data_IF_885515347666
#
_entry.id   IF_885515347666
#
_cell.length_a   1.000
_cell.length_b   1.000
_cell.length_c   1.000
_cell.angle_alpha   90.00
_cell.angle_beta   90.00
_cell.angle_gamma   90.00
#
_symmetry.space_group_name_H-M   'P 1'
#
loop_
_entity.id
_entity.type
_entity.pdbx_description
1 polymer ?
#
# COMPACT_ATOMS: atom_id res chain seq x y z
N UNK A 1 -19.27 39.15 -10.59
CA UNK A 1 -19.39 38.10 -9.53
C UNK A 1 -18.51 36.80 -9.91
N UNK A 2 -17.53 36.30 -9.82
CA UNK A 2 -16.68 35.28 -10.80
C UNK A 2 -16.62 34.61 -9.52
N UNK A 3 -17.57 33.47 -9.52
CA UNK A 3 -17.85 32.35 -8.74
C UNK A 3 -16.44 31.21 -8.60
N UNK A 4 -15.84 31.24 -7.61
CA UNK A 4 -14.39 30.78 -7.58
C UNK A 4 -15.14 29.28 -7.08
N UNK A 5 -15.45 28.47 -8.19
CA UNK A 5 -15.59 27.06 -7.96
C UNK A 5 -14.19 26.41 -8.16
N UNK A 6 -13.31 26.49 -6.55
CA UNK A 6 -12.28 26.21 -6.68
C UNK A 6 -12.74 24.49 -6.08
N UNK A 7 -12.97 23.57 -6.88
CA UNK A 7 -13.23 22.34 -7.02
C UNK A 7 -11.82 22.10 -7.60
N UNK A 8 -10.89 21.63 -5.88
CA UNK A 8 -10.05 20.43 -5.71
C UNK A 8 -10.21 19.24 -6.64
N UNK A 9 -9.58 19.16 -7.67
CA UNK A 9 -9.83 17.97 -8.71
C UNK A 9 -8.62 17.08 -8.13
N UNK A 10 -9.60 16.14 -7.06
CA UNK A 10 -8.99 15.31 -6.81
C UNK A 10 -8.64 14.44 -8.22
N UNK A 11 -7.82 13.73 -8.87
CA UNK A 11 -8.10 12.64 -9.79
C UNK A 11 -8.90 11.57 -9.10
N UNK A 12 -9.16 10.87 -10.58
CA UNK A 12 -9.55 9.30 -9.71
C UNK A 12 -8.74 8.08 -9.72
N UNK A 13 -7.55 8.14 -10.63
CA UNK A 13 -6.17 7.88 -10.16
C UNK A 13 -6.26 7.90 -8.57
N UNK A 14 -6.19 9.25 -8.14
CA UNK A 14 -5.53 9.25 -6.44
C UNK A 14 -6.72 8.62 -5.59
N UNK A 15 -7.64 8.88 -5.99
CA UNK A 15 -8.93 8.05 -4.84
C UNK A 15 -9.03 6.42 -5.14
N UNK A 16 -8.44 6.57 -6.47
CA UNK A 16 -7.54 4.67 -6.48
C UNK A 16 -6.63 3.98 -5.47
N UNK A 17 -5.88 4.99 -5.48
CA UNK A 17 -4.72 4.89 -5.02
C UNK A 17 -4.82 5.20 -3.42
N UNK A 18 -6.09 5.93 -2.49
CA UNK A 18 -6.52 6.01 -1.21
C UNK A 18 -7.00 4.99 -1.24
N UNK A 19 -7.94 4.19 -1.84
CA UNK A 19 -8.93 2.85 -1.58
C UNK A 19 -7.80 2.04 -1.57
N UNK A 20 -7.29 1.54 -2.64
CA UNK A 20 -6.37 -0.07 -2.80
C UNK A 20 -5.28 0.05 -1.97
N UNK A 21 -4.39 1.49 -1.07
CA UNK A 21 -3.76 1.94 -0.33
C UNK A 21 -4.64 1.21 0.76
N UNK A 22 -5.60 2.11 1.45
CA UNK A 22 -5.89 1.63 2.60
C UNK A 22 -6.29 -0.12 2.46
N UNK A 23 -6.83 -0.66 1.80
CA UNK A 23 -6.94 -2.16 1.64
C UNK A 23 -5.51 -2.91 2.12
N UNK A 24 -4.89 -2.40 1.04
CA UNK A 24 -3.11 -3.04 1.28
C UNK A 24 -2.59 -2.70 2.63
N UNK A 25 -3.33 -1.74 3.48
CA UNK A 25 -2.76 -0.99 4.81
C UNK A 25 -3.90 -2.33 5.67
N UNK A 26 -5.30 -2.40 5.55
CA UNK A 26 -6.29 -3.53 6.10
C UNK A 26 -5.13 -5.07 5.83
N UNK A 27 -4.70 -5.32 4.94
CA UNK A 27 -4.35 -6.23 4.45
C UNK A 27 -2.89 -6.76 5.11
N UNK A 28 -2.39 -6.03 5.37
CA UNK A 28 -0.90 -6.13 5.99
C UNK A 28 -0.87 -6.20 7.30
N UNK A 29 -2.52 -5.20 8.08
CA UNK A 29 -2.93 -5.45 9.27
C UNK A 29 -3.10 -6.87 10.12
N UNK A 30 -4.02 -7.29 8.82
CA UNK A 30 -4.19 -8.85 9.37
C UNK A 30 -3.09 -10.04 9.06
N UNK A 31 -2.02 -9.82 8.05
CA UNK A 31 -0.78 -10.69 8.32
C UNK A 31 0.18 -10.14 9.52
N UNK A 32 -0.04 -9.03 10.28
CA UNK A 32 0.67 -8.57 11.10
C UNK A 32 0.21 -9.34 12.49
N UNK A 33 -1.01 -9.10 12.52
CA UNK A 33 -1.83 -10.27 13.76
C UNK A 33 -1.21 -11.39 14.04
N UNK A 34 -1.55 -12.26 12.35
CA UNK A 34 -1.40 -13.59 12.32
C UNK A 34 0.15 -13.81 12.46
N UNK A 35 1.19 -13.14 12.53
CA UNK A 35 2.40 -13.40 12.42
C UNK A 35 2.81 -13.04 14.25
N UNK A 36 2.34 -12.07 14.92
CA UNK A 36 2.32 -12.02 15.86
C UNK A 36 1.52 -13.26 17.18
N UNK A 37 0.70 -13.47 16.31
CA UNK A 37 -0.08 -14.78 17.54
C UNK A 37 1.05 -16.25 16.91
N UNK A 38 1.80 -16.27 15.92
CA UNK A 38 2.50 -17.22 16.29
C UNK A 38 3.93 -17.10 17.11
N UNK A 39 4.09 -16.07 17.70
CA UNK A 39 4.56 -16.03 18.97
C UNK A 39 6.31 -15.75 18.66
N UNK A 40 7.04 -15.44 19.95
CA UNK A 40 8.26 -15.28 20.04
C UNK A 40 9.17 -16.45 19.62
N UNK A 41 9.64 -16.82 18.29
CA UNK A 41 9.95 -18.54 17.49
C UNK A 41 10.60 -17.67 16.09
N UNK A 42 11.85 -18.16 16.12
CA UNK A 42 12.29 -17.97 14.40
C UNK A 42 11.33 -18.09 12.82
N UNK A 43 11.24 -17.97 12.00
CA UNK A 43 10.41 -18.03 10.87
C UNK A 43 11.70 -19.26 10.55
N UNK A 44 11.53 -20.54 9.88
CA UNK A 44 11.88 -21.57 9.21
C UNK A 44 12.38 -20.90 7.92
N UNK A 45 11.77 -19.85 7.12
CA UNK A 45 12.81 -19.20 6.12
C UNK A 45 11.96 -17.70 5.92
N UNK A 46 12.50 -17.36 4.95
CA UNK A 46 12.26 -16.41 4.40
C UNK A 46 10.92 -15.88 4.28
N UNK A 47 10.45 -16.86 3.18
CA UNK A 47 8.89 -17.21 2.89
C UNK A 47 8.66 -17.84 4.30
N UNK A 48 7.35 -17.39 4.66
CA UNK A 48 6.79 -17.60 5.16
C UNK A 48 4.92 -17.55 5.61
N UNK A 49 4.04 -18.51 6.30
CA UNK A 49 2.61 -18.57 5.93
C UNK A 49 2.17 -17.87 6.82
N UNK A 50 1.24 -16.76 6.93
CA UNK A 50 0.57 -16.63 7.32
C UNK A 50 -1.41 -16.99 8.07
N UNK A 51 -1.28 -17.30 9.31
CA UNK A 51 -2.80 -17.71 9.53
C UNK A 51 -2.32 -19.40 9.54
N UNK A 52 -1.67 -20.04 10.13
CA UNK A 52 -1.18 -21.30 10.29
C UNK A 52 -2.36 -22.35 10.91
N UNK A 53 -3.37 -21.72 11.42
CA UNK A 53 -4.32 -22.15 12.18
C UNK A 53 -5.67 -21.55 11.81
N UNK A 54 -6.50 -22.50 12.12
CA UNK A 54 -8.45 -22.27 11.71
C UNK A 54 -8.24 -22.38 10.39
N UNK A 55 -9.58 -21.71 9.66
CA UNK A 55 -10.16 -21.89 8.31
C UNK A 55 -9.60 -21.65 7.41
N UNK A 56 -8.98 -21.05 7.44
CA UNK A 56 -7.83 -20.03 6.01
C UNK A 56 -6.51 -21.64 6.02
N UNK A 57 -6.05 -21.64 7.55
CA UNK A 57 -5.00 -22.93 6.80
C UNK A 57 -5.30 -24.20 6.32
N UNK A 58 -6.69 -24.53 6.92
CA UNK A 58 -6.94 -26.01 6.32
C UNK A 58 -7.30 -26.06 5.10
N UNK A 59 -7.96 -24.80 4.49
CA UNK A 59 -8.64 -25.27 3.06
C UNK A 59 -7.67 -24.15 2.23
N UNK A 60 -6.55 -23.15 2.51
CA UNK A 60 -5.83 -22.95 1.92
C UNK A 60 -4.14 -22.58 1.96
N UNK A 61 -4.17 -23.42 3.16
CA UNK A 61 -2.50 -23.73 3.75
C UNK A 61 -1.91 -22.53 4.52
N UNK A 62 -2.72 -21.81 4.61
CA UNK A 62 -2.42 -20.03 4.90
C UNK A 62 -2.14 -19.33 3.80
N UNK A 63 -1.67 -17.71 4.31
CA UNK A 63 -1.19 -17.05 3.45
C UNK A 63 0.42 -16.90 3.37
N UNK A 64 0.40 -16.89 1.90
CA UNK A 64 2.29 -16.52 2.09
C UNK A 64 2.44 -15.24 2.01
N UNK A 65 3.99 -14.91 2.92
CA UNK A 65 4.49 -13.88 3.07
C UNK A 65 5.70 -14.06 3.21
N UNK A 66 6.76 -12.90 3.00
CA UNK A 66 8.30 -12.75 3.31
C UNK A 66 8.18 -11.79 4.57
N UNK A 67 9.00 -12.43 5.40
CA UNK A 67 10.48 -11.20 6.39
C UNK A 67 12.03 -11.67 6.36
N UNK A 68 12.23 -10.40 6.27
CA UNK A 68 13.76 -10.91 6.59
C UNK A 68 14.15 -10.34 8.36
N UNK A 69 13.62 -10.45 9.56
CA UNK A 69 13.10 -10.03 10.35
C UNK A 69 13.13 -11.62 11.35
N UNK A 70 14.26 -12.09 12.15
CA UNK A 70 14.41 -13.79 12.86
C UNK A 70 13.70 -13.81 13.28
N UNK A 71 12.42 -13.20 13.91
CA UNK A 71 11.42 -13.49 14.66
C UNK A 71 10.10 -13.12 14.25
N UNK A 72 8.56 -13.92 14.38
CA UNK A 72 7.48 -13.84 13.86
C UNK A 72 6.62 -12.86 14.97
N UNK A 73 7.00 -13.32 16.30
CA UNK A 73 6.22 -11.79 17.23
C UNK A 73 6.95 -10.44 16.63
N UNK A 74 7.93 -9.87 16.66
CA UNK A 74 8.67 -8.84 16.12
C UNK A 74 8.50 -8.43 14.82
N UNK A 75 7.98 -9.47 13.76
CA UNK A 75 7.26 -9.32 12.43
C UNK A 75 6.18 -8.78 12.42
N UNK A 76 5.04 -9.32 13.44
CA UNK A 76 3.83 -9.50 13.40
C UNK A 76 3.97 -7.80 13.82
N UNK A 77 4.46 -7.21 14.80
CA UNK A 77 4.40 -6.15 15.51
C UNK A 77 4.92 -4.87 14.77
N UNK A 78 5.97 -5.36 13.85
CA UNK A 78 6.61 -4.23 12.87
C UNK A 78 5.65 -4.11 11.42
N UNK A 79 4.77 -5.45 11.29
CA UNK A 79 3.80 -5.50 10.19
C UNK A 79 2.72 -4.26 10.55
N UNK A 80 1.78 -4.64 11.71
CA UNK A 80 1.18 -3.88 12.23
C UNK A 80 1.70 -2.19 12.10
N UNK A 81 3.17 -1.97 12.59
CA UNK A 81 3.13 -0.32 12.53
C UNK A 81 3.02 0.29 11.09
N UNK A 82 3.53 -0.46 10.59
CA UNK A 82 4.06 -0.72 8.79
C UNK A 82 2.63 -0.44 7.96
N UNK A 83 1.82 -1.40 8.67
CA UNK A 83 0.44 -1.57 7.98
C UNK A 83 -0.33 -0.32 8.74
N UNK A 84 -0.38 0.56 9.40
CA UNK A 84 -0.98 1.81 10.20
C UNK A 84 -0.21 2.57 9.68
N UNK A 85 0.61 2.94 9.40
CA UNK A 85 1.46 3.57 8.48
C UNK A 85 0.83 3.91 6.77
N UNK A 86 0.67 3.09 6.39
CA UNK A 86 0.26 2.78 4.85
C UNK A 86 -1.05 3.65 5.05
N UNK A 87 -1.98 3.12 5.62
CA UNK A 87 -3.42 3.29 6.22
C UNK A 87 -3.52 4.71 6.63
N UNK A 88 -2.76 5.45 7.04
CA UNK A 88 -2.45 6.56 7.57
C UNK A 88 -1.83 7.69 6.27
N UNK A 89 -1.19 6.74 5.76
CA UNK A 89 -0.47 8.06 4.42
C UNK A 89 -1.48 7.65 3.25
N UNK A 90 -1.93 6.61 3.25
CA UNK A 90 -3.02 6.25 1.91
C UNK A 90 -4.52 7.16 2.33
N UNK A 91 -4.67 7.85 3.21
CA UNK A 91 -5.83 8.54 3.94
C UNK A 91 -5.50 10.20 3.92
N UNK A 92 -4.47 10.35 4.54
CA UNK A 92 -3.60 11.79 4.35
C UNK A 92 -2.85 12.81 3.49
N UNK A 93 -1.79 11.59 2.44
CA UNK A 93 -0.74 12.27 1.82
C UNK A 93 -0.88 11.91 0.93
N UNK A 94 -1.68 10.83 0.55
CA UNK A 94 -1.40 10.24 -0.80
C UNK A 94 -1.68 11.14 -2.07
N UNK A 95 -2.54 11.93 -1.83
CA UNK A 95 -2.80 12.99 -2.59
C UNK A 95 -1.55 14.31 -2.82
N UNK A 96 -0.30 14.45 -2.00
CA UNK A 96 0.75 15.10 -2.24
C UNK A 96 1.90 14.73 -3.28
N UNK A 97 2.57 15.84 -3.72
CA UNK A 97 3.52 15.53 -4.66
C UNK A 97 3.98 14.12 -4.74
N UNK A 98 4.42 13.38 -3.92
CA UNK A 98 5.08 11.94 -3.57
C UNK A 98 4.29 11.27 -2.77
N UNK A 99 3.25 11.34 -3.08
CA UNK A 99 2.76 10.40 -2.33
C UNK A 99 2.57 8.86 -2.44
N UNK A 100 2.07 8.36 -3.85
CA UNK A 100 2.40 7.54 -4.62
C UNK A 100 3.55 6.56 -4.70
N UNK A 101 4.46 7.22 -4.19
CA UNK A 101 6.54 6.97 -4.25
C UNK A 101 6.42 6.42 -2.85
N UNK A 102 5.83 7.14 -2.16
CA UNK A 102 5.90 6.97 -0.45
C UNK A 102 4.85 5.78 -0.01
N UNK A 103 3.75 5.51 -0.58
CA UNK A 103 2.63 4.58 -0.85
C UNK A 103 3.95 2.97 -1.23
N UNK A 104 4.86 3.47 -2.40
CA UNK A 104 5.21 2.56 -3.12
C UNK A 104 6.57 1.59 -2.16
N UNK A 105 7.20 2.80 -1.36
CA UNK A 105 8.06 2.69 -0.44
C UNK A 105 7.52 1.56 0.98
N UNK A 106 6.74 2.09 1.47
CA UNK A 106 5.76 1.67 2.52
C UNK A 106 5.24 -0.08 2.45
N UNK A 107 4.78 0.15 1.10
CA UNK A 107 4.11 -1.29 0.88
C UNK A 107 5.65 -2.54 0.23
N UNK A 108 6.39 -1.69 0.21
CA UNK A 108 7.45 -2.66 -0.28
C UNK A 108 8.10 -2.98 1.25
N UNK A 109 8.75 -1.99 2.17
CA UNK A 109 8.87 -2.47 3.37
C UNK A 109 7.22 -3.21 4.33
N UNK A 110 5.80 -3.13 3.93
CA UNK A 110 5.32 -3.97 4.47
C UNK A 110 5.84 -5.86 3.67
N UNK A 111 6.02 -5.43 2.79
CA UNK A 111 6.23 -7.21 2.44
C UNK A 111 7.81 -7.65 3.02
N UNK A 112 8.45 -7.09 3.40
CA UNK A 112 9.70 -7.32 4.03
C UNK A 112 9.68 -7.88 5.21
N UNK A 113 8.18 -7.35 6.27
CA UNK A 113 8.19 -7.29 7.49
C UNK A 113 7.21 -8.06 7.79
N UNK A 114 6.52 -9.18 6.76
CA UNK A 114 5.88 -10.19 7.32
C UNK A 114 4.32 -10.00 6.75
N UNK A 115 3.86 -8.31 5.96
CA UNK A 115 2.98 -8.32 5.42
C UNK A 115 1.78 -9.31 4.42
N UNK A 116 2.83 -10.31 3.85
CA UNK A 116 1.87 -11.21 2.72
C UNK A 116 2.13 -10.43 1.82
N UNK A 117 2.14 -11.34 0.71
CA UNK A 117 2.53 -10.76 -0.64
C UNK A 117 1.13 -9.83 -1.23
N UNK A 118 0.01 -10.39 -1.08
CA UNK A 118 -1.37 -9.61 -1.66
C UNK A 118 -1.09 -8.31 -1.63
N UNK A 119 -1.67 -7.96 0.01
CA UNK A 119 -1.58 -6.61 0.54
C UNK A 119 -0.55 -5.86 -0.06
N UNK A 120 1.06 -6.08 0.07
CA UNK A 120 1.94 -5.38 -0.65
C UNK A 120 1.81 -4.89 -2.20
N UNK A 121 1.08 -6.13 -2.99
CA UNK A 121 1.38 -5.78 -4.46
C UNK A 121 0.39 -4.50 -4.56
N UNK A 122 -0.80 -5.19 -4.48
CA UNK A 122 -2.11 -4.17 -3.93
C UNK A 122 -1.45 -2.19 -3.32
N UNK A 123 -0.95 -2.42 -2.76
CA UNK A 123 -0.66 -0.96 -2.67
C UNK A 123 0.35 -0.17 -3.23
N UNK A 124 1.50 -0.77 -3.99
CA UNK A 124 2.76 -0.94 -5.03
C UNK A 124 1.77 -0.12 -6.38
N UNK A 125 0.97 -1.07 -6.77
CA UNK A 125 0.25 -0.58 -7.59
C UNK A 125 -0.79 0.59 -7.57
N UNK A 126 -1.73 0.21 -6.25
CA UNK A 126 -1.93 1.85 -6.00
C UNK A 126 -1.39 3.25 -6.54
N UNK A 127 0.33 3.07 -5.56
CA UNK A 127 1.12 3.72 -5.76
C UNK A 127 1.50 4.38 -7.14
N UNK A 128 1.81 3.25 -8.13
CA UNK A 128 1.81 3.89 -9.27
C UNK A 128 0.71 4.34 -10.15
N UNK A 129 -0.44 3.97 -10.02
CA UNK A 129 -1.57 4.42 -10.31
C UNK A 129 -1.68 6.20 -10.05
N UNK A 130 -1.53 6.66 -8.64
CA UNK A 130 -1.06 7.77 -7.92
C UNK A 130 0.15 8.65 -8.85
N UNK A 131 1.33 7.86 -9.31
CA UNK A 131 2.54 8.79 -10.16
C UNK A 131 1.69 9.37 -11.60
N UNK A 132 1.18 7.83 -12.37
CA UNK A 132 0.96 8.31 -13.81
C UNK A 132 0.16 9.28 -13.72
N UNK A 133 -0.80 10.22 -13.13
CA UNK A 133 -1.65 11.00 -13.61
C UNK A 133 -0.78 12.69 -13.94
N UNK A 134 0.54 12.75 -13.24
CA UNK A 134 1.13 13.97 -13.19
C UNK A 134 1.59 14.27 -14.65
N UNK A 135 2.34 13.06 -15.15
CA UNK A 135 2.59 13.00 -16.45
C UNK A 135 1.79 13.47 -17.30
N UNK A 136 0.66 12.95 -17.92
CA UNK A 136 -0.18 12.85 -18.44
C UNK A 136 -1.06 14.30 -18.71
N UNK A 137 -1.14 15.03 -17.36
CA UNK A 137 -1.46 16.18 -17.10
C UNK A 137 -0.98 17.40 -17.71
N UNK A 138 0.38 16.93 -17.90
CA UNK A 138 1.67 17.79 -18.18
C UNK A 138 1.42 17.99 -19.36
N UNK A 139 2.03 16.67 -20.05
CA UNK A 139 1.95 16.56 -21.35
C UNK A 139 0.34 17.42 -22.53
N UNK A 140 -0.72 17.22 -21.76
CA UNK A 140 -2.13 17.73 -22.38
C UNK A 140 -2.12 18.78 -22.20
N UNK A 141 -1.81 19.99 -21.38
CA UNK A 141 -1.52 21.41 -21.31
C UNK A 141 -0.35 21.81 -22.01
N UNK A 142 0.17 21.35 -22.25
CA UNK A 142 1.52 21.60 -23.07
C UNK A 142 0.88 21.62 -24.36
N UNK A 143 0.39 20.49 -25.26
CA UNK A 143 -0.17 20.61 -26.08
C UNK A 143 -1.40 21.82 -26.71
N UNK A 144 -2.24 21.69 -25.37
CA UNK A 144 -3.37 23.18 -25.64
C UNK A 144 -2.47 24.32 -26.05
N UNK A 145 -1.56 24.74 -25.23
CA UNK A 145 -0.80 25.93 -25.14
C UNK A 145 -0.58 26.09 -26.78
N UNK A 146 0.75 25.08 -27.17
CA UNK A 146 1.01 24.95 -29.09
C UNK A 146 -0.58 25.80 -29.74
N UNK A 147 -1.05 24.60 -29.35
CA UNK A 147 -2.20 25.06 -30.29
C UNK A 147 -3.40 26.43 -30.23
N UNK A 148 -3.10 26.96 -28.90
CA UNK A 148 -3.37 28.52 -29.12
C UNK A 148 -2.55 29.67 -29.45
N UNK A 149 -1.00 29.25 -29.65
CA UNK A 149 -0.47 29.83 -30.39
C UNK A 149 -0.20 30.01 -31.99
N UNK A 150 -0.90 28.95 -32.00
CA UNK A 150 -0.70 28.98 -33.59
C UNK A 150 -2.34 29.24 -34.77
#
# INVERSE_FOLDING_TARGET
MKGKNALTTISAARIVASIFGVLAGLGGLTHGIGEALQGNVAPEGIVINSWTQGPIATNMGGEPGMTIVPNLLVTGVLTIIVSLAVIVWSVAFVQRKRGGLILILLSTAMLLVGGGFGPPIMGILAGVAGLGTKTILTGVAHDVQIRREA
#
